data_IF_522700939664
#
_entry.id   IF_522700939664
#
_cell.length_a   1.000
_cell.length_b   1.000
_cell.length_c   1.000
_cell.angle_alpha   90.00
_cell.angle_beta   90.00
_cell.angle_gamma   90.00
#
_symmetry.space_group_name_H-M   'P 1'
#
loop_
_entity.id
_entity.type
_entity.pdbx_description
1 polymer ?
#
# COMPACT_ATOMS: atom_id res chain seq x y z
N UNK A 1 -24.82 21.27 13.53
CA UNK A 1 -23.66 20.08 12.53
C UNK A 1 -24.74 18.88 12.97
N UNK A 2 -24.90 18.38 11.89
CA UNK A 2 -26.15 16.99 11.97
C UNK A 2 -24.80 16.28 11.04
N UNK A 3 -24.84 14.98 11.98
CA UNK A 3 -24.09 13.38 11.02
C UNK A 3 -24.67 12.61 10.79
N UNK A 4 -24.74 12.19 9.83
CA UNK A 4 -25.32 10.30 9.78
C UNK A 4 -24.33 9.62 8.99
N UNK A 5 -24.77 8.34 8.86
CA UNK A 5 -24.16 7.29 7.95
C UNK A 5 -24.85 6.72 6.58
N UNK A 6 -24.57 6.70 5.64
CA UNK A 6 -25.48 6.25 4.13
C UNK A 6 -26.26 5.07 4.72
N UNK A 7 -25.16 4.24 5.16
CA UNK A 7 -25.45 2.44 5.74
C UNK A 7 -26.86 2.51 6.80
N UNK A 8 -27.15 3.87 7.72
CA UNK A 8 -28.47 4.58 8.06
C UNK A 8 -29.89 4.41 7.21
N UNK A 9 -29.52 4.92 6.24
CA UNK A 9 -30.61 4.97 5.53
C UNK A 9 -31.00 3.30 4.57
N UNK A 10 -30.25 2.62 4.81
CA UNK A 10 -30.27 1.36 4.02
C UNK A 10 -30.93 0.81 5.09
N UNK A 11 -32.15 -0.21 5.12
CA UNK A 11 -33.16 -0.99 5.77
C UNK A 11 -33.61 -1.69 4.84
N UNK A 12 -34.26 -3.11 5.56
CA UNK A 12 -35.02 -4.38 4.95
C UNK A 12 -36.34 -3.63 4.49
N UNK A 13 -37.14 -3.04 5.19
CA UNK A 13 -38.52 -2.50 5.08
C UNK A 13 -38.24 -1.29 3.69
N UNK A 14 -39.28 -1.27 3.12
CA UNK A 14 -39.75 -0.50 2.08
C UNK A 14 -39.80 0.57 2.35
N UNK A 15 -39.50 2.03 2.31
CA UNK A 15 -39.59 3.41 2.34
C UNK A 15 -39.35 3.90 4.10
N UNK A 16 -38.59 3.01 4.34
CA UNK A 16 -38.50 3.43 5.93
C UNK A 16 -36.71 4.57 5.61
N UNK A 17 -35.91 3.86 4.73
CA UNK A 17 -34.65 4.80 4.29
C UNK A 17 -35.56 6.44 3.84
N UNK A 18 -36.49 6.39 2.86
CA UNK A 18 -37.11 7.63 2.54
C UNK A 18 -37.51 8.31 3.76
N UNK A 19 -38.08 7.96 4.24
CA UNK A 19 -38.68 8.60 5.79
C UNK A 19 -37.19 9.42 6.29
N UNK A 20 -36.33 8.34 7.05
CA UNK A 20 -35.41 8.72 7.87
C UNK A 20 -34.56 9.92 6.80
N UNK A 21 -34.65 9.88 5.11
CA UNK A 21 -34.15 11.17 4.44
C UNK A 21 -34.97 12.37 4.75
N UNK A 22 -36.06 12.26 4.55
CA UNK A 22 -37.20 13.27 4.34
C UNK A 22 -36.93 13.99 6.29
N UNK A 23 -36.82 13.16 7.44
CA UNK A 23 -36.71 13.70 9.18
C UNK A 23 -35.09 14.75 8.80
N UNK A 24 -34.41 14.13 8.59
CA UNK A 24 -33.22 14.54 7.92
C UNK A 24 -33.54 15.89 7.69
N UNK A 25 -33.53 16.08 6.53
CA UNK A 25 -33.29 17.43 5.64
C UNK A 25 -34.66 17.98 6.73
N UNK A 26 -36.12 17.86 7.27
CA UNK A 26 -37.06 18.59 8.04
C UNK A 26 -35.94 19.35 9.33
N UNK A 27 -35.51 18.07 9.71
CA UNK A 27 -34.57 18.86 10.74
C UNK A 27 -33.42 19.86 10.71
N UNK A 28 -32.51 19.52 9.61
CA UNK A 28 -31.76 20.59 8.70
C UNK A 28 -32.40 22.16 8.99
N UNK A 29 -33.32 21.55 8.28
CA UNK A 29 -34.62 22.90 7.66
C UNK A 29 -34.96 23.67 9.30
N UNK A 30 -35.09 23.05 10.53
CA UNK A 30 -35.19 23.71 11.69
C UNK A 30 -34.03 23.86 12.03
N UNK A 31 -32.84 23.64 11.70
CA UNK A 31 -31.35 24.28 12.76
C UNK A 31 -30.83 24.88 11.81
N UNK A 32 -31.59 25.62 10.85
CA UNK A 32 -30.76 26.12 9.81
C UNK A 32 -30.46 28.02 10.55
N UNK A 33 -29.24 28.24 10.12
CA UNK A 33 -27.93 27.75 9.37
C UNK A 33 -27.07 26.31 9.97
N UNK A 34 -27.18 25.33 9.48
CA UNK A 34 -26.65 24.48 9.44
C UNK A 34 -25.68 23.46 8.38
N UNK A 35 -24.65 22.51 8.85
CA UNK A 35 -24.26 21.82 7.93
C UNK A 35 -25.13 20.57 8.29
N UNK A 36 -25.24 19.33 7.29
CA UNK A 36 -25.18 17.93 6.95
C UNK A 36 -24.12 17.36 6.38
N UNK A 37 -23.60 16.45 7.30
CA UNK A 37 -22.94 15.33 6.39
C UNK A 37 -23.36 14.00 6.58
N UNK A 38 -23.11 13.52 5.45
CA UNK A 38 -23.23 12.58 5.24
C UNK A 38 -22.33 11.22 4.85
N UNK A 39 -21.82 10.75 5.85
CA UNK A 39 -20.70 9.18 5.62
C UNK A 39 -21.15 8.23 4.56
N UNK A 40 -20.21 7.54 4.33
CA UNK A 40 -20.25 6.46 3.05
C UNK A 40 -21.79 6.43 2.15
N UNK A 41 -21.64 7.75 1.49
CA UNK A 41 -22.82 8.35 0.54
C UNK A 41 -23.16 7.37 -0.59
N UNK A 42 -22.08 6.41 -0.87
CA UNK A 42 -22.06 5.15 -1.81
C UNK A 42 -23.60 4.03 -1.08
N UNK A 43 -23.35 3.80 0.37
CA UNK A 43 -24.19 2.98 0.59
C UNK A 43 -26.06 3.13 -0.22
N UNK A 44 -26.43 4.46 -0.59
CA UNK A 44 -27.29 4.73 -0.94
C UNK A 44 -27.55 5.28 -2.52
N UNK A 45 -26.44 5.67 -2.80
CA UNK A 45 -25.98 6.31 -3.83
C UNK A 45 -25.59 5.63 -4.85
N UNK A 46 -25.67 4.31 -5.02
CA UNK A 46 -25.14 3.24 -6.19
C UNK A 46 -25.37 3.47 -7.14
N UNK A 47 -25.21 3.65 -8.49
CA UNK A 47 -25.65 2.91 -10.08
C UNK A 47 -26.39 2.26 -9.92
N UNK A 48 -27.58 2.20 -10.45
CA UNK A 48 -28.49 1.31 -11.09
C UNK A 48 -28.15 0.39 -11.44
N UNK A 49 -28.32 -1.11 -10.90
CA UNK A 49 -28.40 -2.29 -11.58
C UNK A 49 -29.39 -3.03 -12.27
N UNK A 50 -29.08 -3.27 -13.33
CA UNK A 50 -30.41 -4.53 -13.87
C UNK A 50 -30.00 -5.66 -12.67
N UNK A 51 -30.14 -6.02 -11.36
CA UNK A 51 -30.62 -7.15 -10.94
C UNK A 51 -31.86 -7.27 -10.31
N UNK A 52 -32.02 -8.91 -10.75
CA UNK A 52 -33.27 -8.85 -10.25
C UNK A 52 -33.17 -9.49 -8.68
N UNK A 53 -33.57 -8.49 -7.76
CA UNK A 53 -33.97 -8.94 -6.15
C UNK A 53 -34.08 -7.77 -5.43
N UNK A 54 -35.16 -8.09 -4.64
CA UNK A 54 -36.17 -6.91 -4.06
C UNK A 54 -35.55 -6.09 -3.11
N UNK A 55 -34.35 -6.05 -2.99
CA UNK A 55 -33.38 -5.24 -2.18
C UNK A 55 -32.55 -3.91 -2.60
N UNK A 56 -32.92 -3.72 -3.95
CA UNK A 56 -32.69 -2.52 -5.04
C UNK A 56 -33.43 -1.46 -5.12
N UNK A 57 -34.90 -2.38 -4.80
CA UNK A 57 -36.37 -1.27 -4.44
C UNK A 57 -36.52 0.08 -3.67
N UNK A 58 -35.82 -0.43 -2.65
CA UNK A 58 -35.89 0.28 -1.25
C UNK A 58 -34.56 1.38 -1.38
N UNK A 59 -33.21 0.57 -1.91
CA UNK A 59 -32.45 1.56 -2.01
C UNK A 59 -32.46 3.05 -3.05
N UNK A 60 -33.20 2.37 -4.26
CA UNK A 60 -33.29 3.07 -5.05
C UNK A 60 -34.94 4.54 -4.84
N UNK A 61 -35.93 4.12 -3.89
CA UNK A 61 -36.65 5.00 -3.22
C UNK A 61 -35.80 6.20 -2.72
N UNK A 62 -34.49 5.40 -1.92
CA UNK A 62 -33.81 6.57 -0.73
C UNK A 62 -33.35 7.81 -1.27
N UNK A 63 -32.31 7.23 -2.40
CA UNK A 63 -31.51 7.31 -3.30
C UNK A 63 -32.78 8.84 -4.16
N UNK A 64 -33.59 8.50 -4.97
CA UNK A 64 -34.57 9.50 -4.64
C UNK A 64 -35.00 10.56 -4.30
N UNK A 65 -35.68 9.96 -3.05
CA UNK A 65 -35.97 10.50 -1.97
C UNK A 65 -35.42 11.57 -1.42
N UNK A 66 -33.35 11.44 -1.71
CA UNK A 66 -32.40 12.20 -1.10
C UNK A 66 -32.37 13.60 -2.15
N UNK A 67 -32.31 12.68 -3.70
CA UNK A 67 -32.46 13.81 -4.97
C UNK A 67 -33.97 15.00 -4.52
N UNK A 68 -34.76 14.31 -4.24
CA UNK A 68 -35.71 15.26 -4.21
C UNK A 68 -35.68 16.37 -2.91
N UNK A 69 -35.20 15.67 -2.12
CA UNK A 69 -34.98 16.77 -0.86
C UNK A 69 -33.75 17.61 -0.97
N UNK A 70 -32.95 17.79 -1.81
CA UNK A 70 -31.39 18.41 -2.10
C UNK A 70 -32.06 19.60 -3.61
N UNK A 71 -33.19 18.86 -4.64
CA UNK A 71 -33.83 19.94 -5.43
C UNK A 71 -34.62 21.17 -4.77
N UNK A 72 -35.21 20.63 -3.53
CA UNK A 72 -35.98 21.32 -2.86
C UNK A 72 -35.51 22.37 -1.99
N UNK A 73 -34.22 22.43 -1.94
CA UNK A 73 -33.31 23.82 -1.28
C UNK A 73 -33.91 24.79 -2.03
N UNK A 74 -34.19 26.21 -1.52
CA UNK A 74 -34.11 26.98 -2.13
C UNK A 74 -32.83 27.91 -1.66
N UNK A 75 -32.77 29.03 -2.94
CA UNK A 75 -31.56 29.69 -2.84
C UNK A 75 -31.53 29.91 -1.21
N UNK A 76 -30.61 29.97 -0.21
CA UNK A 76 -30.27 30.74 0.63
C UNK A 76 -31.24 30.27 2.26
N UNK A 77 -31.66 28.84 2.01
CA UNK A 77 -32.05 28.18 3.56
C UNK A 77 -31.00 27.90 4.08
N UNK A 78 -29.83 28.32 3.87
CA UNK A 78 -28.73 28.17 4.82
C UNK A 78 -28.20 26.93 5.22
N UNK A 79 -28.48 25.96 4.34
CA UNK A 79 -28.10 24.62 4.47
C UNK A 79 -27.20 23.67 3.61
N UNK A 80 -25.98 23.65 4.46
CA UNK A 80 -24.72 22.93 3.45
C UNK A 80 -24.60 21.06 3.25
N UNK A 81 -24.87 20.52 2.33
CA UNK A 81 -24.77 19.26 2.24
C UNK A 81 -23.63 18.86 1.83
N UNK A 82 -22.81 18.01 3.22
CA UNK A 82 -21.39 17.79 2.74
C UNK A 82 -21.76 15.65 3.28
N UNK A 83 -21.16 15.42 1.38
CA UNK A 83 -21.12 13.80 1.57
C UNK A 83 -19.80 13.10 1.86
N UNK A 84 -19.22 12.01 1.87
CA UNK A 84 -17.57 11.51 1.77
C UNK A 84 -18.04 10.10 1.29
N UNK A 85 -17.13 9.64 0.61
CA UNK A 85 -17.39 8.43 -0.07
C UNK A 85 -15.45 8.08 -0.37
N UNK A 86 -15.57 6.69 -0.21
CA UNK A 86 -14.28 6.38 -0.77
C UNK A 86 -14.59 5.60 -2.35
N UNK A 87 -15.45 5.65 -2.73
CA UNK A 87 -16.14 4.76 -4.19
C UNK A 87 -16.68 5.78 -5.17
N UNK A 88 -16.26 7.13 -4.88
CA UNK A 88 -16.92 7.88 -6.27
C UNK A 88 -17.00 7.10 -7.78
N UNK A 89 -16.37 6.21 -8.13
CA UNK A 89 -16.78 5.05 -9.41
C UNK A 89 -17.82 4.14 -9.61
N UNK A 90 -18.70 3.98 -8.04
CA UNK A 90 -20.01 3.66 -8.25
C UNK A 90 -21.10 4.71 -8.02
N UNK A 91 -21.01 5.96 -7.67
CA UNK A 91 -22.51 7.08 -7.35
C UNK A 91 -22.73 6.65 -8.73
N UNK A 92 -24.42 7.24 -8.73
CA UNK A 92 -25.16 7.38 -9.43
C UNK A 92 -25.07 8.80 -9.90
N UNK A 93 -24.76 8.97 -11.13
CA UNK A 93 -24.12 10.26 -11.88
C UNK A 93 -25.67 11.90 -11.96
N UNK A 94 -26.81 11.15 -11.51
CA UNK A 94 -27.82 11.72 -10.80
C UNK A 94 -27.27 12.91 -9.88
N UNK A 95 -26.64 12.28 -8.66
CA UNK A 95 -26.25 12.56 -7.23
C UNK A 95 -25.05 14.15 -7.83
N UNK A 96 -24.34 14.13 -8.75
CA UNK A 96 -23.05 14.54 -9.00
C UNK A 96 -23.53 15.73 -9.94
N UNK A 97 -24.98 15.96 -10.27
CA UNK A 97 -25.27 16.89 -11.26
C UNK A 97 -25.37 18.62 -10.46
N UNK A 98 -25.36 19.54 -10.89
CA UNK A 98 -25.06 20.85 -10.47
C UNK A 98 -26.93 20.87 -9.68
N UNK A 99 -26.67 21.78 -8.86
CA UNK A 99 -27.60 22.04 -7.99
C UNK A 99 -28.01 20.92 -6.83
N UNK A 100 -26.80 20.26 -7.16
CA UNK A 100 -26.73 18.92 -5.62
C UNK A 100 -25.50 18.58 -5.03
N UNK A 101 -24.48 18.12 -5.33
CA UNK A 101 -23.42 18.02 -4.92
C UNK A 101 -22.14 18.76 -5.97
N UNK A 102 -22.50 20.22 -6.43
CA UNK A 102 -21.79 21.24 -7.08
C UNK A 102 -20.13 21.27 -6.41
N UNK A 103 -19.77 20.86 -5.97
CA UNK A 103 -18.02 20.64 -5.50
C UNK A 103 -17.57 19.28 -4.91
N UNK A 104 -16.51 18.72 -6.00
CA UNK A 104 -16.03 17.47 -5.90
C UNK A 104 -14.67 17.72 -5.43
N UNK A 105 -14.45 17.20 -3.71
CA UNK A 105 -12.97 17.54 -3.12
C UNK A 105 -12.79 16.37 -3.31
N UNK A 106 -11.36 15.84 -4.18
CA UNK A 106 -10.37 15.05 -4.06
C UNK A 106 -9.35 14.92 -2.64
N UNK A 107 -9.49 13.88 -1.15
CA UNK A 107 -8.44 14.21 -0.61
C UNK A 107 -7.96 12.79 -0.71
N UNK A 108 -6.86 13.45 -1.22
CA UNK A 108 -5.50 12.46 -1.36
C UNK A 108 -4.80 11.79 -0.43
N UNK A 109 -3.74 10.78 -0.77
CA UNK A 109 -2.61 10.77 0.40
C UNK A 109 -2.22 12.02 1.01
N UNK A 110 -1.38 12.22 2.14
CA UNK A 110 -0.80 13.16 2.70
C UNK A 110 0.69 13.15 1.89
N UNK A 111 1.25 14.28 1.88
CA UNK A 111 2.61 14.37 1.41
C UNK A 111 3.09 14.66 2.67
N UNK A 112 4.86 14.45 2.87
CA UNK A 112 5.54 14.87 4.11
C UNK A 112 5.23 15.87 4.95
N UNK A 113 4.87 16.79 4.94
CA UNK A 113 3.59 18.31 5.46
C UNK A 113 2.51 17.38 6.63
N UNK A 114 1.79 17.00 5.36
CA UNK A 114 0.50 16.88 5.94
C UNK A 114 0.85 15.44 6.98
N UNK A 115 1.59 14.63 6.77
CA UNK A 115 2.08 13.35 7.89
C UNK A 115 2.13 13.99 9.16
N UNK A 116 3.42 15.19 9.02
CA UNK A 116 3.69 15.41 10.07
C UNK A 116 2.60 16.15 10.99
N UNK A 117 1.92 17.02 10.35
CA UNK A 117 0.85 17.84 11.05
C UNK A 117 -0.36 16.77 11.48
N UNK A 118 -0.32 15.66 10.69
CA UNK A 118 -1.37 14.35 11.12
C UNK A 118 -0.19 13.69 12.70
N UNK A 119 0.88 13.61 12.49
CA UNK A 119 1.02 12.91 13.75
C UNK A 119 1.39 13.61 14.65
N UNK A 120 1.40 15.06 14.45
CA UNK A 120 1.33 16.13 15.60
C UNK A 120 -0.32 16.05 16.33
N UNK A 121 -0.99 15.59 15.31
CA UNK A 121 -2.31 15.91 16.15
C UNK A 121 -2.74 14.52 16.94
N UNK A 122 -2.03 13.53 16.15
CA UNK A 122 -2.55 11.91 17.33
C UNK A 122 -1.35 11.74 17.91
N UNK A 123 -0.42 12.87 18.49
CA UNK A 123 0.50 13.05 19.15
C UNK A 123 0.61 13.39 20.41
N UNK A 124 -0.74 14.90 20.28
CA UNK A 124 -1.11 15.81 21.77
C UNK A 124 -1.75 15.24 23.06
N UNK A 125 -2.11 13.87 23.14
CA UNK A 125 -2.32 13.31 24.24
C UNK A 125 -1.09 11.76 24.68
N UNK A 126 0.06 12.06 24.15
CA UNK A 126 0.54 10.30 24.27
C UNK A 126 1.94 11.84 24.64
N UNK A 127 2.91 10.60 25.69
CA UNK A 127 4.11 11.41 25.90
C UNK A 127 4.86 10.96 24.78
N UNK A 128 5.75 11.62 24.23
CA UNK A 128 6.66 11.56 23.73
C UNK A 128 7.71 11.82 24.09
N UNK A 129 9.07 10.87 24.01
CA UNK A 129 10.43 11.00 24.17
C UNK A 129 11.22 11.78 23.29
N UNK A 130 11.84 12.52 23.92
CA UNK A 130 13.18 13.87 23.22
C UNK A 130 13.94 13.37 22.02
N UNK A 131 13.96 12.01 21.94
CA UNK A 131 14.61 11.17 21.04
C UNK A 131 13.75 10.72 19.60
N UNK A 132 12.36 11.65 19.30
CA UNK A 132 11.70 11.33 18.42
C UNK A 132 11.49 12.59 17.12
N UNK A 133 11.98 12.59 16.70
CA UNK A 133 11.63 13.62 15.53
C UNK A 133 10.62 12.94 14.52
N UNK A 134 9.40 13.60 14.66
CA UNK A 134 8.07 13.69 13.38
C UNK A 134 7.91 13.97 12.46
N UNK A 135 9.44 14.90 12.41
CA UNK A 135 9.86 14.78 10.95
C UNK A 135 10.30 14.07 9.97
N UNK A 136 11.41 12.93 10.88
CA UNK A 136 11.99 11.91 10.16
C UNK A 136 10.74 10.97 9.96
N UNK A 137 9.73 10.57 10.95
CA UNK A 137 8.60 9.60 11.18
C UNK A 137 7.72 9.85 10.34
N UNK A 138 7.52 10.99 9.38
CA UNK A 138 7.11 11.22 8.66
C UNK A 138 7.88 11.05 7.29
N UNK A 139 9.01 11.02 7.03
CA UNK A 139 9.52 11.12 5.88
C UNK A 139 9.55 9.34 5.78
N UNK A 140 9.54 8.74 6.51
CA UNK A 140 9.56 7.19 6.93
C UNK A 140 8.91 6.95 6.42
N UNK A 141 7.80 6.74 6.85
CA UNK A 141 5.78 6.86 6.61
C UNK A 141 5.39 7.39 5.08
N UNK A 142 6.15 7.43 4.21
CA UNK A 142 5.58 7.82 2.55
C UNK A 142 4.84 6.56 2.50
N UNK A 143 3.41 7.15 1.86
CA UNK A 143 2.13 6.14 1.22
C UNK A 143 1.18 6.15 2.38
N UNK A 144 1.44 6.67 4.08
CA UNK A 144 0.79 6.17 5.06
C UNK A 144 -0.60 7.21 4.84
N UNK A 145 -1.77 6.78 5.14
CA UNK A 145 -3.14 7.72 5.07
C UNK A 145 -2.98 7.72 6.67
N UNK A 146 -3.83 9.34 7.38
CA UNK A 146 -4.25 9.40 8.32
C UNK A 146 -4.73 8.58 9.23
N UNK A 147 -5.28 7.31 8.86
CA UNK A 147 -5.63 6.12 9.72
C UNK A 147 -4.28 5.06 9.98
N UNK A 148 -3.76 5.56 9.02
CA UNK A 148 -2.30 4.16 9.47
C UNK A 148 -1.23 4.93 10.39
N UNK A 149 -1.08 6.48 10.23
CA UNK A 149 -0.31 6.98 10.71
C UNK A 149 -0.82 7.21 12.50
N UNK A 150 -2.30 6.99 12.74
CA UNK A 150 -2.86 7.34 13.83
C UNK A 150 -2.44 5.71 14.64
N UNK A 151 -2.53 4.91 13.33
CA UNK A 151 -2.31 2.97 14.13
C UNK A 151 -0.85 3.07 14.66
N UNK A 152 -0.10 3.75 13.75
CA UNK A 152 1.38 3.71 13.86
C UNK A 152 1.66 4.13 15.27
N UNK A 153 1.17 5.54 15.81
CA UNK A 153 1.42 5.74 16.80
C UNK A 153 0.54 5.27 18.46
N UNK A 154 -0.59 4.66 17.93
CA UNK A 154 -1.24 3.78 18.59
C UNK A 154 -0.29 2.90 19.35
N UNK A 155 0.09 2.15 18.37
CA UNK A 155 1.09 0.66 18.45
C UNK A 155 2.19 0.78 18.78
N UNK A 156 3.01 2.32 18.83
CA UNK A 156 4.49 2.93 19.44
C UNK A 156 3.59 3.06 20.91
N UNK A 157 2.80 3.54 21.22
CA UNK A 157 2.37 4.03 22.26
C UNK A 157 1.87 2.38 23.45
N UNK A 158 1.55 1.46 22.79
CA UNK A 158 1.46 0.25 23.14
C UNK A 158 2.58 -0.94 23.49
N UNK A 159 3.60 -0.48 22.59
CA UNK A 159 4.93 -1.11 22.71
C UNK A 159 5.92 -0.17 23.55
N UNK A 160 5.34 0.92 24.38
CA UNK A 160 6.23 1.72 25.24
C UNK A 160 5.54 0.75 26.49
N UNK A 161 4.07 1.09 26.71
CA UNK A 161 3.32 0.39 27.47
C UNK A 161 4.22 -0.87 28.27
N UNK A 162 3.99 -1.71 27.22
CA UNK A 162 4.77 -3.05 27.50
C UNK A 162 6.35 -2.92 28.05
N UNK A 163 7.01 -1.87 27.53
CA UNK A 163 7.92 -2.15 28.16
C UNK A 163 8.42 -1.33 29.64
N UNK A 164 6.90 -1.18 30.23
CA UNK A 164 6.71 -0.04 31.18
C UNK A 164 7.65 1.18 30.98
N UNK A 165 7.81 1.76 30.02
CA UNK A 165 8.70 3.44 29.53
C UNK A 165 7.37 4.53 30.30
N UNK A 166 7.47 5.10 30.40
CA UNK A 166 7.24 6.67 30.46
C UNK A 166 6.70 7.64 29.23
N UNK A 167 7.86 7.08 28.21
CA UNK A 167 7.65 8.25 27.19
C UNK A 167 7.75 6.89 26.02
N UNK A 168 7.26 7.19 24.35
CA UNK A 168 7.14 6.39 23.40
C UNK A 168 8.62 7.02 22.93
N UNK A 169 9.79 6.29 22.57
CA UNK A 169 10.83 6.48 22.24
C UNK A 169 10.91 6.21 20.66
N UNK A 170 11.68 6.40 19.88
CA UNK A 170 12.16 5.87 18.18
C UNK A 170 12.13 4.73 18.34
N UNK A 171 12.84 3.76 18.97
CA UNK A 171 12.47 2.43 19.09
C UNK A 171 10.98 2.25 19.28
N UNK A 172 10.41 2.29 19.78
CA UNK A 172 8.91 2.15 19.92
C UNK A 172 8.17 2.11 18.56
N UNK A 173 8.54 3.85 18.25
CA UNK A 173 7.73 3.72 16.47
C UNK A 173 8.20 2.77 15.47
N UNK A 174 10.27 2.91 15.50
CA UNK A 174 10.63 1.85 14.63
C UNK A 174 9.70 0.38 14.94
N UNK A 175 9.44 -0.71 16.30
CA UNK A 175 8.89 -1.65 16.29
C UNK A 175 7.53 -1.22 16.02
N UNK A 176 6.83 -0.44 15.93
CA UNK A 176 5.30 -0.19 15.73
C UNK A 176 5.31 0.03 14.12
N UNK A 177 6.10 0.62 14.02
CA UNK A 177 6.61 1.11 12.27
C UNK A 177 6.25 -0.35 11.14
N UNK A 178 7.30 -1.54 11.47
CA UNK A 178 7.66 -2.81 10.93
C UNK A 178 6.10 -3.71 11.51
N UNK A 179 5.78 -3.68 12.70
CA UNK A 179 4.64 -4.44 12.90
C UNK A 179 3.62 -4.09 12.22
N UNK A 180 3.38 -2.51 11.29
CA UNK A 180 2.41 -2.14 10.84
C UNK A 180 2.29 -2.53 9.37
N UNK A 181 3.47 -2.28 8.56
CA UNK A 181 3.88 -2.90 7.18
C UNK A 181 4.14 -4.22 7.09
N UNK A 182 4.32 -4.50 7.97
CA UNK A 182 4.42 -6.41 7.49
C UNK A 182 4.08 -7.28 8.66
N UNK A 183 3.41 -6.45 9.51
CA UNK A 183 2.14 -7.85 10.43
C UNK A 183 3.28 -8.06 11.66
N UNK A 184 2.27 -8.43 12.77
CA UNK A 184 3.04 -9.34 13.72
C UNK A 184 4.39 -10.39 13.70
N UNK A 185 5.13 -10.19 14.09
CA UNK A 185 5.76 -11.52 14.36
C UNK A 185 5.70 -12.55 15.38
N UNK A 186 5.97 -13.78 14.80
CA UNK A 186 5.14 -15.17 15.49
C UNK A 186 6.72 -15.87 16.15
N UNK A 187 7.42 -15.38 16.92
CA UNK A 187 8.70 -15.29 17.71
C UNK A 187 8.44 -16.95 18.30
N UNK A 188 7.24 -17.10 18.69
CA UNK A 188 6.76 -18.67 19.38
C UNK A 188 6.93 -19.73 18.42
N UNK A 189 7.01 -19.69 17.05
CA UNK A 189 6.99 -20.68 15.92
C UNK A 189 8.65 -21.51 15.94
N UNK A 190 8.48 -22.82 16.28
CA UNK A 190 9.74 -23.42 15.89
C UNK A 190 10.02 -24.05 14.40
N UNK A 191 10.91 -22.90 14.28
CA UNK A 191 11.69 -23.17 12.47
C UNK A 191 12.37 -24.52 12.57
N UNK A 192 12.67 -25.33 11.52
CA UNK A 192 13.94 -26.01 10.97
C UNK A 192 15.19 -25.18 10.88
N UNK A 193 15.81 -25.62 11.22
CA UNK A 193 17.09 -25.21 10.84
C UNK A 193 17.47 -24.95 9.23
N UNK A 194 16.98 -25.56 8.58
CA UNK A 194 17.22 -25.60 7.19
C UNK A 194 15.90 -24.82 6.38
N UNK A 195 15.28 -24.66 6.82
CA UNK A 195 13.95 -23.26 6.67
C UNK A 195 14.87 -22.59 7.37
N UNK A 196 15.44 -22.04 8.63
CA UNK A 196 15.79 -20.69 8.71
C UNK A 196 17.01 -20.12 7.89
N UNK A 197 17.92 -21.20 7.65
CA UNK A 197 19.28 -21.05 6.73
C UNK A 197 18.41 -20.63 5.11
N UNK A 198 17.51 -21.26 4.41
CA UNK A 198 17.08 -21.21 3.15
C UNK A 198 16.35 -19.43 3.12
N UNK A 199 15.56 -19.29 4.02
CA UNK A 199 14.83 -17.69 4.76
C UNK A 199 16.12 -16.81 4.95
N UNK A 200 17.36 -17.13 5.23
CA UNK A 200 18.18 -15.97 5.37
C UNK A 200 18.67 -15.48 4.77
N UNK A 201 18.86 -16.66 3.04
CA UNK A 201 19.46 -16.79 2.01
C UNK A 201 18.64 -15.88 1.08
N UNK A 202 17.08 -16.25 1.21
CA UNK A 202 16.49 -15.99 0.38
C UNK A 202 16.29 -14.03 0.69
N UNK A 203 15.60 -13.96 2.09
CA UNK A 203 15.87 -12.39 2.28
C UNK A 203 17.23 -11.42 1.83
N UNK A 204 18.54 -11.97 2.53
CA UNK A 204 19.77 -11.25 2.00
C UNK A 204 19.62 -10.71 0.19
N UNK A 205 18.88 -11.91 -0.31
CA UNK A 205 18.90 -11.60 -1.81
C UNK A 205 18.18 -10.43 -2.04
N UNK A 206 17.12 -10.51 -1.64
CA UNK A 206 16.14 -9.18 -1.72
C UNK A 206 16.94 -7.88 -1.38
N UNK A 207 17.70 -8.11 0.08
CA UNK A 207 18.37 -7.14 0.43
C UNK A 207 19.43 -6.25 -0.09
N UNK A 208 20.47 -7.42 -0.56
CA UNK A 208 21.74 -6.61 -1.97
C UNK A 208 20.81 -6.29 -3.09
N UNK A 209 20.20 -6.72 -3.66
CA UNK A 209 19.52 -6.21 -4.57
C UNK A 209 18.98 -4.73 -4.73
N UNK A 210 18.67 -4.54 -2.95
CA UNK A 210 17.28 -3.10 -2.21
C UNK A 210 19.01 -2.09 -2.26
N UNK A 211 20.02 -2.78 -1.65
CA UNK A 211 21.24 -1.60 -1.62
C UNK A 211 21.81 -1.01 -3.03
N UNK A 212 22.17 -2.40 -3.91
CA UNK A 212 23.08 -2.14 -5.15
C UNK A 212 22.38 -1.80 -6.40
N UNK A 213 20.53 -1.28 -6.30
CA UNK A 213 20.30 -0.86 -7.07
C UNK A 213 19.42 0.94 -6.76
N UNK A 214 20.03 1.73 -7.58
CA UNK A 214 19.80 3.27 -7.27
C UNK A 214 18.36 3.57 -6.67
N UNK A 215 17.14 3.27 -7.34
CA UNK A 215 16.22 3.42 -7.49
C UNK A 215 14.84 2.79 -6.79
N UNK A 216 14.97 1.49 -6.36
CA UNK A 216 14.58 1.22 -5.39
C UNK A 216 14.49 1.39 -3.69
N UNK A 217 15.06 2.17 -3.31
CA UNK A 217 15.24 2.89 -1.57
C UNK A 217 16.16 1.69 -0.81
N UNK A 218 16.94 2.70 0.10
CA UNK A 218 17.71 1.96 1.05
C UNK A 218 16.90 0.90 2.14
N UNK A 219 17.49 -0.34 2.25
CA UNK A 219 16.95 -1.26 3.11
C UNK A 219 16.71 -0.75 4.51
N UNK A 220 15.67 -0.51 5.05
CA UNK A 220 15.32 -0.38 6.75
C UNK A 220 15.69 -1.66 7.74
N UNK A 221 14.90 -3.04 7.39
CA UNK A 221 15.23 -4.28 7.89
C UNK A 221 15.11 -5.02 7.03
N UNK A 222 16.15 -6.47 7.81
CA UNK A 222 15.57 -7.24 7.36
C UNK A 222 15.50 -8.80 8.08
N UNK A 223 14.33 -9.88 8.57
CA UNK A 223 14.45 -10.60 8.96
C UNK A 223 14.12 -11.91 8.56
N UNK A 224 14.04 -13.01 9.44
CA UNK A 224 13.69 -14.42 9.40
C UNK A 224 12.59 -14.64 10.59
N UNK A 225 12.37 -14.03 10.81
CA UNK A 225 10.93 -13.91 11.66
C UNK A 225 9.79 -14.26 10.87
N UNK A 226 9.54 -15.36 10.80
CA UNK A 226 7.43 -15.29 10.07
C UNK A 226 6.98 -14.48 11.13
N UNK A 227 5.70 -13.83 9.77
CA UNK A 227 4.88 -12.85 10.12
C UNK A 227 3.70 -13.77 10.00
N UNK A 228 2.67 -12.63 10.96
CA UNK A 228 1.20 -12.97 10.94
C UNK A 228 0.67 -13.68 9.46
N UNK A 229 1.09 -12.86 8.34
CA UNK A 229 0.31 -13.17 7.19
C UNK A 229 1.02 -14.53 6.30
N UNK A 230 1.65 -15.65 6.85
CA UNK A 230 2.16 -16.84 6.71
C UNK A 230 3.73 -16.56 6.00
N UNK A 231 4.46 -14.79 5.53
CA UNK A 231 5.85 -15.40 5.36
C UNK A 231 6.42 -15.69 5.84
N UNK A 232 7.73 -16.04 5.51
CA UNK A 232 8.99 -17.18 6.48
C UNK A 232 10.15 -16.23 7.22
N UNK A 233 10.29 -15.32 6.53
CA UNK A 233 10.38 -13.96 6.81
C UNK A 233 10.22 -12.78 5.88
N UNK A 234 10.84 -11.45 6.23
CA UNK A 234 10.89 -10.02 5.40
C UNK A 234 11.87 -9.26 5.00
N UNK A 235 11.75 -8.74 4.21
CA UNK A 235 13.18 -7.59 3.84
C UNK A 235 12.08 -6.20 3.47
N UNK A 236 11.65 -5.36 4.10
CA UNK A 236 11.56 -3.92 4.25
C UNK A 236 12.29 -2.99 4.12
N UNK A 237 11.86 -1.97 3.06
CA UNK A 237 12.78 -1.05 2.33
C UNK A 237 12.30 0.11 3.09
N UNK A 238 12.40 1.08 2.96
CA UNK A 238 12.40 3.08 2.65
C UNK A 238 12.10 3.13 1.76
N UNK A 239 11.11 3.90 1.07
CA UNK A 239 10.31 4.55 0.12
C UNK A 239 11.45 5.77 -0.04
N UNK A 240 12.18 5.96 -1.03
CA UNK A 240 12.82 6.70 -1.61
C UNK A 240 12.65 8.40 -1.43
N UNK A 241 11.19 8.47 -1.79
CA UNK A 241 10.44 9.98 -2.38
C UNK A 241 8.93 9.46 -2.33
N UNK A 242 7.96 10.83 -1.62
CA UNK A 242 6.30 10.84 -2.27
C UNK A 242 6.49 11.26 -3.62
N UNK A 243 6.95 9.78 -4.88
CA UNK A 243 6.84 10.47 -6.08
C UNK A 243 5.70 9.89 -6.24
N UNK A 244 5.36 10.88 -7.57
CA UNK A 244 3.84 11.05 -8.02
C UNK A 244 3.72 9.92 -9.46
N UNK A 245 5.41 9.73 -9.91
CA UNK A 245 5.80 8.86 -11.16
C UNK A 245 6.36 7.74 -10.68
N UNK A 246 6.38 6.64 -11.22
CA UNK A 246 7.26 5.17 -11.30
C UNK A 246 7.51 5.06 -12.59
N UNK A 247 9.03 5.58 -12.96
CA UNK A 247 10.00 5.17 -14.19
C UNK A 247 9.74 3.80 -14.85
N UNK A 248 10.51 3.63 -16.00
CA UNK A 248 10.11 2.21 -16.18
C UNK A 248 11.45 1.39 -15.63
N UNK A 249 12.67 2.67 -15.15
CA UNK A 249 13.81 1.94 -14.52
C UNK A 249 13.13 1.33 -13.34
N UNK A 250 12.63 2.38 -12.78
CA UNK A 250 12.32 1.75 -11.20
C UNK A 250 11.03 0.51 -11.25
N UNK A 251 10.25 0.22 -12.21
CA UNK A 251 9.98 -0.66 -12.36
C UNK A 251 10.66 -1.78 -12.55
N UNK A 252 11.60 -1.97 -13.63
CA UNK A 252 12.22 -2.94 -14.00
C UNK A 252 13.32 -3.17 -12.93
N UNK A 253 14.17 -2.76 -11.79
CA UNK A 253 15.09 -2.89 -10.73
C UNK A 253 13.54 -3.11 -9.63
N UNK A 254 12.18 -2.78 -9.62
CA UNK A 254 11.03 -3.50 -8.71
C UNK A 254 11.32 -5.13 -8.86
N UNK A 255 11.50 -5.41 -10.06
CA UNK A 255 11.00 -7.14 -10.99
C UNK A 255 12.46 -7.61 -10.41
N UNK A 256 13.54 -6.76 -10.62
CA UNK A 256 14.88 -7.64 -10.02
C UNK A 256 15.00 -7.99 -8.75
N UNK A 257 14.94 -6.88 -7.74
CA UNK A 257 14.64 -7.18 -6.41
C UNK A 257 13.72 -8.55 -6.00
N UNK A 258 12.13 -8.31 -6.78
CA UNK A 258 11.22 -9.48 -6.85
C UNK A 258 12.48 -10.53 -6.79
N UNK A 259 12.83 -11.27 -7.77
CA UNK A 259 13.91 -11.70 -7.78
C UNK A 259 14.97 -12.43 -7.26
N UNK A 260 15.60 -11.39 -6.36
CA UNK A 260 16.44 -12.00 -5.72
C UNK A 260 16.50 -12.81 -4.53
N UNK A 261 15.36 -13.04 -3.53
CA UNK A 261 15.06 -14.65 -2.75
C UNK A 261 15.23 -16.16 -3.65
N UNK A 262 14.58 -16.10 -4.76
CA UNK A 262 14.84 -17.03 -5.81
C UNK A 262 16.04 -17.11 -5.99
N UNK A 263 17.01 -16.14 -6.72
CA UNK A 263 18.33 -16.58 -7.31
C UNK A 263 19.08 -16.87 -5.97
N UNK A 264 18.90 -16.01 -4.74
CA UNK A 264 19.48 -16.59 -3.56
C UNK A 264 19.74 -17.87 -3.54
N UNK A 265 18.46 -18.12 -3.76
CA UNK A 265 17.98 -19.98 -3.29
C UNK A 265 18.45 -20.80 -4.31
N UNK A 266 18.10 -20.37 -5.85
CA UNK A 266 19.11 -21.11 -6.43
C UNK A 266 20.79 -21.17 -6.49
N UNK A 267 21.40 -20.01 -6.16
CA UNK A 267 22.69 -19.71 -6.23
C UNK A 267 23.83 -20.97 -4.96
N UNK A 268 22.90 -21.24 -3.43
CA UNK A 268 23.22 -21.24 -2.53
C UNK A 268 22.76 -22.93 -2.19
N UNK A 269 21.40 -23.38 -2.56
CA UNK A 269 20.80 -24.05 -1.80
C UNK A 269 20.95 -25.48 -2.86
N UNK A 270 20.69 -26.79 -2.97
CA UNK A 270 20.84 -27.68 -3.82
C UNK A 270 19.62 -27.53 -4.76
N UNK A 271 18.45 -27.22 -4.07
CA UNK A 271 17.13 -27.04 -4.64
C UNK A 271 16.32 -25.83 -4.42
N UNK A 272 15.67 -25.22 -5.40
CA UNK A 272 14.19 -24.03 -4.88
C UNK A 272 13.00 -24.36 -4.34
N UNK A 273 12.56 -23.58 -3.74
CA UNK A 273 11.48 -23.53 -2.77
C UNK A 273 10.74 -22.81 -3.61
N UNK A 274 9.11 -22.95 -2.81
CA UNK A 274 7.94 -22.43 -3.15
C UNK A 274 7.64 -21.08 -2.68
N UNK A 275 8.77 -20.56 -1.67
CA UNK A 275 8.56 -19.23 -0.88
C UNK A 275 8.60 -18.20 -2.21
N UNK A 276 9.26 -18.17 -2.89
CA UNK A 276 9.45 -17.34 -4.25
C UNK A 276 8.16 -16.81 -4.89
N UNK A 277 7.10 -17.50 -4.50
CA UNK A 277 5.65 -17.30 -5.06
C UNK A 277 4.93 -16.41 -4.90
N UNK A 278 4.65 -15.25 -4.22
CA UNK A 278 4.47 -14.36 -4.44
C UNK A 278 5.02 -13.25 -4.82
N UNK A 279 6.31 -13.41 -4.64
CA UNK A 279 7.56 -12.13 -5.33
C UNK A 279 7.24 -12.80 -7.21
N UNK A 280 7.72 -13.71 -7.46
CA UNK A 280 7.11 -13.98 -9.15
C UNK A 280 5.70 -13.42 -9.49
N UNK A 281 4.86 -13.28 -8.84
CA UNK A 281 3.46 -13.03 -8.69
C UNK A 281 3.63 -11.55 -8.85
N UNK A 282 4.06 -10.97 -8.22
CA UNK A 282 4.32 -9.70 -7.88
C UNK A 282 5.53 -8.88 -9.50
N UNK A 283 6.35 -9.64 -9.65
CA UNK A 283 7.30 -9.62 -10.78
C UNK A 283 6.39 -9.62 -11.93
N UNK A 284 5.60 -10.78 -12.12
CA UNK A 284 5.17 -11.04 -13.46
C UNK A 284 3.92 -9.86 -13.49
N UNK A 285 2.92 -9.65 -12.28
CA UNK A 285 2.15 -8.56 -12.55
C UNK A 285 2.68 -7.20 -12.75
N UNK A 286 3.64 -6.69 -12.25
CA UNK A 286 4.41 -5.75 -13.12
C UNK A 286 5.05 -5.69 -14.16
N UNK A 287 5.71 -6.55 -14.93
CA UNK A 287 5.95 -6.67 -16.25
C UNK A 287 4.72 -6.73 -17.09
N UNK A 288 3.71 -7.35 -16.86
CA UNK A 288 2.47 -7.43 -17.39
C UNK A 288 1.71 -5.50 -17.33
N UNK A 289 1.84 -4.63 -16.44
CA UNK A 289 1.37 -3.52 -16.77
C UNK A 289 2.46 -2.65 -17.16
N UNK A 290 3.41 -2.69 -17.14
CA UNK A 290 4.70 -2.28 -18.22
C UNK A 290 4.19 -2.36 -19.57
N UNK A 291 3.44 -4.16 -19.92
CA UNK A 291 3.26 -3.54 -21.38
C UNK A 291 1.66 -3.65 -21.75
N UNK A 292 1.32 -3.99 -20.88
CA UNK A 292 -0.72 -4.08 -21.18
C UNK A 292 -1.32 -2.33 -20.84
N UNK A 293 -0.69 -1.69 -19.27
CA UNK A 293 -1.17 -0.31 -19.24
C UNK A 293 -0.47 0.89 -19.77
N UNK A 294 0.89 0.33 -19.38
CA UNK A 294 1.59 1.74 -19.40
C UNK A 294 2.44 1.84 -21.06
N UNK A 295 2.00 1.07 -21.94
CA UNK A 295 2.50 1.41 -22.92
C UNK A 295 4.82 1.62 -23.01
N UNK A 296 4.92 0.58 -22.04
CA UNK A 296 6.35 0.73 -21.80
C UNK A 296 7.08 -0.37 -22.99
N UNK A 297 6.42 -1.01 -23.78
CA UNK A 297 6.96 -2.07 -24.57
C UNK A 297 6.98 -1.50 -25.98
N UNK A 298 8.74 -1.34 -26.57
CA UNK A 298 8.84 -0.81 -28.02
C UNK A 298 8.10 -1.93 -28.77
N UNK A 299 7.77 -2.93 -28.93
CA UNK A 299 6.95 -4.21 -29.41
C UNK A 299 5.44 -3.81 -29.76
N UNK A 300 4.90 -3.55 -28.55
CA UNK A 300 3.47 -3.17 -28.29
C UNK A 300 3.06 -1.82 -29.04
N UNK A 301 4.37 -1.14 -28.85
CA UNK A 301 3.79 0.68 -28.97
C UNK A 301 2.96 1.32 -27.68
N UNK A 302 2.65 2.06 -27.88
CA UNK A 302 1.81 2.86 -27.22
C UNK A 302 0.19 2.78 -26.84
N UNK A 303 0.13 1.49 -26.62
CA UNK A 303 -1.51 1.47 -26.59
C UNK A 303 -1.91 0.75 -25.21
N UNK A 304 -2.52 1.24 -24.73
CA UNK A 304 -3.48 0.46 -23.31
C UNK A 304 -4.62 -1.03 -23.89
N UNK A 305 -3.73 -1.77 -23.64
CA UNK A 305 -4.49 -3.17 -23.81
C UNK A 305 -5.35 -3.85 -22.59
N UNK A 306 -5.23 -2.53 -21.58
CA UNK A 306 -6.24 -3.34 -20.47
C UNK A 306 -7.40 -2.86 -20.09
N UNK A 307 -8.48 -4.12 -20.43
CA UNK A 307 -9.85 -4.03 -20.66
C UNK A 307 -10.19 -2.63 -19.20
N UNK A 308 -11.29 -1.56 -19.96
CA UNK A 308 -11.80 -0.96 -18.85
C UNK A 308 -13.01 -1.46 -18.14
N UNK A 309 -12.46 -1.02 -16.09
CA UNK A 309 -13.44 -1.81 -15.71
C UNK A 309 -14.66 -1.53 -15.94
N UNK A 310 -15.00 -0.25 -16.38
CA UNK A 310 -16.39 0.20 -16.65
C UNK A 310 -17.44 -0.90 -17.86
N UNK A 311 -16.65 -1.53 -18.65
CA UNK A 311 -17.49 -2.77 -19.33
C UNK A 311 -17.62 -3.78 -18.46
N UNK A 312 -17.92 -4.39 -17.61
CA UNK A 312 -18.06 -5.50 -16.19
C UNK A 312 -19.82 -5.44 -16.67
N UNK A 313 -19.94 -5.08 -17.67
CA UNK A 313 -21.83 -5.27 -17.85
C UNK A 313 -22.08 -6.77 -18.40
N UNK A 314 -22.59 -6.87 -17.02
CA UNK A 314 -23.74 -8.10 -16.43
C UNK A 314 -24.19 -8.81 -17.48
N UNK A 315 -23.68 -10.02 -17.87
CA UNK A 315 -23.84 -11.20 -18.41
C UNK A 315 -23.71 -12.32 -17.70
N UNK A 316 -24.24 -12.97 -16.63
CA UNK A 316 -24.23 -14.14 -15.82
C UNK A 316 -22.92 -14.68 -16.14
N UNK A 317 -23.17 -15.59 -14.12
CA UNK A 317 -22.21 -16.17 -13.72
C UNK A 317 -21.01 -16.55 -14.28
N UNK A 318 -20.48 -16.78 -15.84
CA UNK A 318 -20.01 -18.01 -16.41
C UNK A 318 -18.97 -17.32 -17.96
N UNK A 319 -19.18 -15.96 -18.04
CA UNK A 319 -18.45 -15.29 -19.49
C UNK A 319 -16.71 -14.96 -18.63
N UNK A 320 -16.28 -15.55 -19.38
CA UNK A 320 -14.56 -15.03 -18.87
C UNK A 320 -14.51 -13.68 -19.75
N UNK A 321 -13.31 -13.08 -18.43
CA UNK A 321 -13.02 -11.82 -19.08
C UNK A 321 -12.87 -11.55 -20.44
N UNK A 322 -13.90 -10.93 -21.12
CA UNK A 322 -13.31 -10.98 -23.09
C UNK A 322 -12.06 -9.90 -22.85
N UNK A 323 -11.29 -10.57 -23.66
CA UNK A 323 -10.27 -10.09 -24.26
C UNK A 323 -10.96 -8.99 -25.05
N UNK A 324 -10.03 -7.43 -24.82
CA UNK A 324 -10.78 -6.72 -26.07
C UNK A 324 -9.35 -6.64 -26.86
N UNK A 325 -8.32 -7.63 -27.42
CA UNK A 325 -7.73 -7.96 -28.38
C UNK A 325 -7.54 -9.07 -28.55
N UNK A 326 -7.06 -9.39 -29.46
CA UNK A 326 -6.88 -10.80 -30.72
C UNK A 326 -5.87 -11.77 -30.03
N UNK A 327 -6.30 -13.08 -29.90
CA UNK A 327 -5.20 -14.21 -29.87
C UNK A 327 -3.82 -13.92 -30.25
N UNK A 328 -3.67 -13.19 -31.24
CA UNK A 328 -1.85 -12.72 -31.38
C UNK A 328 -1.91 -11.75 -30.96
N UNK A 329 -2.64 -10.75 -30.44
CA UNK A 329 -1.86 -9.89 -29.69
C UNK A 329 -1.20 -10.53 -28.31
N UNK A 330 -2.19 -11.32 -27.62
CA UNK A 330 -2.03 -11.95 -26.28
C UNK A 330 -0.79 -12.27 -26.36
N UNK A 331 -0.28 -13.34 -27.73
CA UNK A 331 0.81 -14.20 -27.52
C UNK A 331 1.80 -12.57 -27.46
N UNK A 332 2.02 -12.15 -28.55
CA UNK A 332 2.84 -10.97 -28.46
C UNK A 332 3.14 -10.26 -27.04
N UNK A 333 1.91 -10.07 -25.97
CA UNK A 333 1.90 -9.67 -24.64
C UNK A 333 2.94 -10.62 -23.91
N UNK A 334 2.48 -11.99 -24.04
CA UNK A 334 3.24 -12.71 -23.60
C UNK A 334 4.79 -13.15 -23.88
N UNK A 335 5.10 -13.06 -24.93
CA UNK A 335 6.33 -12.59 -25.62
C UNK A 335 7.29 -11.80 -24.96
N UNK A 336 6.46 -10.58 -25.00
CA UNK A 336 7.20 -9.14 -24.12
C UNK A 336 7.13 -9.46 -22.82
N UNK A 337 6.20 -9.68 -22.07
CA UNK A 337 6.97 -10.21 -20.74
C UNK A 337 7.52 -11.08 -20.17
N UNK A 338 7.32 -11.85 -21.18
CA UNK A 338 8.79 -13.52 -20.52
C UNK A 338 10.19 -12.70 -20.97
N UNK A 339 9.99 -11.59 -21.72
CA UNK A 339 11.56 -10.63 -21.74
C UNK A 339 12.04 -10.21 -21.06
N UNK A 340 11.12 -9.32 -20.27
CA UNK A 340 11.35 -8.30 -19.42
C UNK A 340 11.69 -9.61 -18.48
N UNK A 341 10.65 -10.77 -17.95
CA UNK A 341 11.59 -11.18 -16.47
C UNK A 341 12.59 -11.75 -17.33
N UNK A 342 12.65 -12.20 -18.01
CA UNK A 342 14.64 -13.02 -18.56
C UNK A 342 15.32 -11.84 -18.41
N UNK A 343 15.47 -10.91 -18.77
CA UNK A 343 16.14 -9.80 -18.36
C UNK A 343 16.61 -9.55 -17.70
N UNK A 344 15.29 -9.22 -16.54
CA UNK A 344 15.62 -8.80 -15.18
C UNK A 344 16.14 -9.57 -14.46
N UNK A 345 16.06 -10.96 -14.73
CA UNK A 345 16.74 -12.06 -13.67
C UNK A 345 18.56 -12.44 -13.70
N UNK A 346 18.47 -11.93 -15.68
CA UNK A 346 20.11 -12.13 -15.61
C UNK A 346 20.33 -11.13 -15.25
N UNK A 347 20.18 -10.01 -14.99
CA UNK A 347 20.69 -8.82 -14.69
C UNK A 347 21.02 -8.93 -12.93
N UNK A 348 19.71 -9.22 -12.03
CA UNK A 348 19.89 -9.56 -11.02
C UNK A 348 20.48 -11.05 -10.38
N UNK A 349 20.70 -11.76 -11.32
CA UNK A 349 21.64 -12.87 -10.91
C UNK A 349 23.19 -12.31 -10.35
N UNK A 350 23.45 -11.87 -12.03
CA UNK A 350 24.76 -11.23 -12.24
C UNK A 350 25.48 -10.26 -10.78
N UNK A 351 24.43 -9.20 -10.35
CA UNK A 351 24.54 -9.04 -9.51
C UNK A 351 24.72 -9.56 -7.71
N UNK A 352 23.79 -10.79 -7.77
CA UNK A 352 24.25 -11.63 -6.69
C UNK A 352 25.56 -12.44 -6.89
N UNK A 353 25.91 -12.35 -8.07
CA UNK A 353 27.26 -13.31 -8.48
C UNK A 353 28.22 -13.12 -7.86
N UNK A 354 28.38 -11.51 -8.24
CA UNK A 354 29.35 -10.17 -8.37
C UNK A 354 29.33 -9.89 -6.39
N UNK A 355 28.37 -10.15 -5.72
CA UNK A 355 28.49 -9.82 -4.72
C UNK A 355 27.92 -11.20 -3.24
N UNK A 356 28.42 -12.53 -3.64
CA UNK A 356 28.51 -13.85 -2.87
C UNK A 356 28.97 -13.29 -1.51
N UNK A 357 30.34 -12.99 -1.56
CA UNK A 357 30.82 -12.57 -0.20
C UNK A 357 29.81 -11.98 0.65
N UNK A 358 29.16 -10.83 0.45
CA UNK A 358 28.30 -9.79 1.01
C UNK A 358 27.29 -10.79 1.12
N UNK A 359 26.31 -11.89 0.26
CA UNK A 359 25.09 -12.52 0.58
C UNK A 359 25.55 -13.73 1.74
N UNK A 360 26.58 -14.26 1.89
CA UNK A 360 27.36 -15.43 2.80
C UNK A 360 26.81 -14.67 4.11
N UNK A 361 27.81 -13.19 4.09
CA UNK A 361 27.86 -12.48 5.18
C UNK A 361 26.45 -11.97 6.03
N UNK A 362 25.46 -11.90 4.97
CA UNK A 362 24.62 -11.11 5.66
C UNK A 362 23.76 -12.27 5.79
N UNK A 363 23.60 -13.75 5.38
CA UNK A 363 22.87 -14.07 6.10
C UNK A 363 23.50 -14.71 7.35
N UNK A 364 24.92 -15.41 7.04
CA UNK A 364 25.05 -15.69 8.36
C UNK A 364 24.95 -14.85 9.59
N UNK A 365 24.62 -13.14 9.44
CA UNK A 365 24.43 -12.46 10.54
C UNK A 365 22.99 -12.59 11.05
N UNK A 366 22.08 -12.91 9.64
CA UNK A 366 20.54 -12.81 9.80
C UNK A 366 20.58 -14.37 10.82
N UNK A 367 21.15 -15.34 10.76
CA UNK A 367 21.13 -16.57 11.56
C UNK A 367 21.48 -16.70 12.68
N UNK A 368 22.28 -15.25 13.09
CA UNK A 368 23.04 -14.79 14.60
C UNK A 368 22.04 -14.25 14.92
N UNK A 369 20.93 -13.06 14.63
CA UNK A 369 20.24 -11.75 15.11
C UNK A 369 19.00 -12.13 14.72
N UNK A 370 18.49 -12.79 14.15
CA UNK A 370 17.13 -13.08 13.69
C UNK A 370 16.65 -12.29 12.82
N UNK A 371 17.31 -10.54 12.78
CA UNK A 371 16.46 -9.67 12.18
C UNK A 371 17.93 -8.46 12.64
N UNK A 372 18.47 -8.10 11.36
CA UNK A 372 19.15 -6.73 11.70
C UNK A 372 18.35 -5.50 10.48
N UNK A 373 19.08 -4.17 11.13
CA UNK A 373 19.24 -3.09 10.51
C UNK A 373 19.72 -2.77 9.84
N UNK A 374 19.22 -1.52 8.96
CA UNK A 374 19.94 -0.78 8.43
C UNK A 374 21.26 -0.50 8.42
N UNK A 375 21.13 0.21 9.74
CA UNK A 375 23.44 0.23 9.73
C UNK A 375 23.66 -0.95 9.81
N UNK A 376 23.51 -2.66 10.85
CA UNK A 376 23.84 -3.38 10.34
C UNK A 376 24.22 -3.79 9.00
N UNK A 377 23.33 -3.55 8.36
CA UNK A 377 23.04 -4.24 6.84
C UNK A 377 24.47 -3.70 5.61
N UNK A 378 24.47 -2.29 5.96
CA UNK A 378 25.04 -0.94 5.51
C UNK A 378 26.76 -1.23 5.89
N UNK A 379 27.05 -1.98 7.31
CA UNK A 379 28.55 -2.01 7.60
C UNK A 379 28.71 -3.73 6.67
N UNK A 380 27.83 -4.59 6.16
CA UNK A 380 28.70 -5.43 5.61
C UNK A 380 28.82 -5.28 4.07
N UNK A 381 28.58 -4.13 3.62
CA UNK A 381 29.42 -3.95 2.51
C UNK A 381 31.10 -2.45 3.26
N UNK A 382 30.92 -2.14 3.94
CA UNK A 382 31.74 -1.25 4.33
C UNK A 382 33.25 -1.94 4.60
N UNK A 383 33.13 -2.94 4.71
CA UNK A 383 34.44 -3.74 5.24
C UNK A 383 35.81 -4.24 3.67
N UNK A 384 35.21 -3.96 2.66
CA UNK A 384 36.37 -3.79 1.44
C UNK A 384 37.15 -2.49 1.32
N UNK A 385 37.30 -1.40 1.97
CA UNK A 385 38.23 0.16 2.07
C UNK A 385 39.37 -0.73 3.08
N UNK A 386 40.76 -1.12 2.34
CA UNK A 386 41.67 -1.22 2.29
C UNK A 386 42.05 -0.18 3.69
N UNK A 387 42.05 -0.32 5.07
CA UNK A 387 42.50 0.67 5.68
C UNK A 387 43.58 1.92 5.55
N UNK A 388 43.19 3.06 5.34
CA UNK A 388 44.38 3.85 4.76
C UNK A 388 45.39 3.81 6.09
N UNK A 389 46.95 3.34 5.74
CA UNK A 389 47.77 3.20 6.25
C UNK A 389 48.13 4.72 7.03
N UNK A 390 48.23 5.24 8.36
CA UNK A 390 48.18 6.37 8.83
C UNK A 390 49.92 6.29 8.86
N UNK A 391 50.14 7.61 8.15
CA UNK A 391 51.57 8.35 7.91
C UNK A 391 52.10 8.20 8.81
N UNK A 392 52.86 7.40 8.78
CA UNK A 392 54.77 7.32 9.96
C UNK A 392 55.29 8.73 10.03
N UNK A 393 54.93 9.21 11.57
CA UNK A 393 55.53 10.52 12.24
C UNK A 393 56.92 10.22 12.01
N UNK A 394 57.89 10.37 10.91
CA UNK A 394 59.07 10.56 10.75
C UNK A 394 59.30 11.76 11.91
N UNK A 395 60.46 11.12 12.86
CA UNK A 395 61.06 11.89 13.66
C UNK A 395 62.56 12.43 13.02
N UNK A 396 62.10 13.56 12.91
CA UNK A 396 63.33 14.65 12.82
C UNK A 396 63.19 16.43 13.85
#
# INVERSE_FOLDING_TARGET
FLSISGSDFVEMFVGVGASRVRDLFLNARKLAPCIVFIDEIDAVARKRGSGLGGGHDEREQTLNQLLVEMDGFGLNEGIIVLAATNRVDILDPAILRPGRFDRKVFVGRPDVKGREEILKVHTRNKPIGDDVDLHEVARTTSGFAGADLENLMNEAAIQAAKQNQKYIEKKNIDAAFIKVGVGTEKKSRLIPEKTREITAYHESGHAILYHLLPDVGPVYAVSIIPTGEGAAGYTMRLPNNDNEFTTRGMMLQDIMVDFGGRIAEELICEDITTGASQDIKVATQTARAMVTKYGMSEQMGLINYESSEEEEVFLGRDLGHAKNFSEETAKQIDVEVKKIMDDCYRKAKQILVDNMDVLHRCAKLLLEKDRIDQREFEQLFATDEPAEKEPEKGDV
#
